data_IF_928982612939
#
_entry.id   IF_928982612939
#
_cell.length_a   1.000
_cell.length_b   1.000
_cell.length_c   1.000
_cell.angle_alpha   90.00
_cell.angle_beta   90.00
_cell.angle_gamma   90.00
#
_symmetry.space_group_name_H-M   'P 1'
#
loop_
_entity.id
_entity.type
_entity.pdbx_description
1 polymer ?
#
# COMPACT_ATOMS: atom_id res chain seq x y z
N UNK A 1 7.63 -10.35 42.72
CA UNK A 1 8.56 -9.66 42.16
C UNK A 1 8.01 -8.51 41.39
N UNK A 2 8.74 -7.37 41.17
CA UNK A 2 8.49 -5.87 40.80
C UNK A 2 9.07 -6.45 38.93
N UNK A 3 8.18 -5.83 38.40
CA UNK A 3 7.77 -5.99 36.96
C UNK A 3 9.20 -4.81 36.49
N UNK A 4 9.90 -5.74 35.86
CA UNK A 4 10.83 -4.71 34.82
C UNK A 4 10.06 -4.01 33.79
N UNK A 5 11.02 -2.23 34.09
CA UNK A 5 10.88 -1.62 33.68
C UNK A 5 10.76 -1.31 31.80
N UNK A 6 10.02 -1.27 31.11
CA UNK A 6 10.29 -1.51 29.54
C UNK A 6 10.85 0.27 29.25
N UNK A 7 11.95 0.24 28.42
CA UNK A 7 12.29 2.04 28.41
C UNK A 7 12.79 2.02 26.74
N UNK A 8 12.07 1.38 25.84
CA UNK A 8 12.34 1.05 24.41
C UNK A 8 10.59 1.04 23.90
N UNK A 9 10.02 1.62 22.96
CA UNK A 9 8.87 1.75 22.41
C UNK A 9 9.26 1.68 20.71
N UNK A 10 8.90 0.81 19.89
CA UNK A 10 8.92 0.99 18.74
C UNK A 10 7.49 1.25 18.43
N UNK A 11 6.77 1.99 17.27
CA UNK A 11 5.65 2.69 16.95
C UNK A 11 6.15 2.30 15.29
N UNK A 12 4.80 1.83 14.46
CA UNK A 12 4.93 1.40 12.81
C UNK A 12 4.28 3.16 13.36
N UNK A 13 4.25 3.83 11.58
CA UNK A 13 3.65 5.06 11.09
C UNK A 13 2.42 5.21 10.74
N UNK A 14 2.20 4.31 9.34
CA UNK A 14 0.84 4.08 8.97
C UNK A 14 -0.06 3.77 10.09
N UNK A 15 -1.44 4.26 10.34
CA UNK A 15 -2.23 3.93 10.95
C UNK A 15 -2.02 3.59 12.30
N UNK A 16 -0.95 4.25 12.71
CA UNK A 16 -0.17 4.73 14.19
C UNK A 16 -0.25 5.85 14.69
N UNK A 17 0.90 6.68 13.74
CA UNK A 17 1.29 8.19 14.11
C UNK A 17 0.65 9.05 12.91
N UNK A 18 0.49 8.50 11.77
CA UNK A 18 -0.22 9.10 10.25
C UNK A 18 -0.97 8.21 10.09
N UNK A 19 -2.14 9.17 9.62
CA UNK A 19 -3.00 8.61 9.14
C UNK A 19 -2.73 8.32 7.34
N UNK A 20 -2.93 6.90 7.37
CA UNK A 20 -2.21 5.93 5.96
C UNK A 20 -3.51 5.51 4.93
N UNK A 21 -3.80 5.93 4.32
CA UNK A 21 -4.96 5.66 3.02
C UNK A 21 -3.87 6.06 1.61
N UNK A 22 -4.17 4.93 0.74
CA UNK A 22 -3.53 4.79 -0.24
C UNK A 22 -4.41 5.77 -1.08
N UNK A 23 -5.97 5.67 -0.69
CA UNK A 23 -7.16 6.84 -1.80
C UNK A 23 -6.33 8.70 -1.68
N UNK A 24 -5.36 8.88 -0.48
CA UNK A 24 -4.91 10.29 -0.78
C UNK A 24 -4.01 10.47 -2.01
N UNK A 25 -2.94 9.13 -2.15
CA UNK A 25 -2.05 9.02 -3.49
C UNK A 25 -3.06 9.43 -4.50
N UNK A 26 -3.88 8.06 -4.90
CA UNK A 26 -4.46 7.39 -5.93
C UNK A 26 -5.58 8.87 -6.45
N UNK A 27 -5.74 9.47 -5.66
CA UNK A 27 -7.33 10.39 -5.66
C UNK A 27 -6.79 11.19 -6.83
N UNK A 28 -5.35 11.44 -6.54
CA UNK A 28 -4.71 12.80 -7.41
C UNK A 28 -3.96 12.41 -9.05
N UNK A 29 -3.58 10.53 -9.23
CA UNK A 29 -3.78 10.12 -9.71
C UNK A 29 -5.08 10.03 -10.83
N UNK A 30 -5.95 9.68 -10.56
CA UNK A 30 -7.10 9.50 -10.48
C UNK A 30 -8.17 11.01 -11.29
N UNK A 31 -7.67 11.99 -10.97
CA UNK A 31 -7.72 13.15 -11.24
C UNK A 31 -9.60 13.28 -10.45
N UNK A 32 -9.61 12.98 -9.34
CA UNK A 32 -10.90 12.40 -8.81
C UNK A 32 -11.72 11.92 -9.32
N UNK A 33 -11.47 10.85 -10.50
CA UNK A 33 -12.27 9.80 -10.14
C UNK A 33 -12.46 8.76 -9.25
N UNK A 34 -13.35 8.92 -8.38
CA UNK A 34 -13.17 7.92 -7.51
C UNK A 34 -13.58 6.43 -7.61
N UNK A 35 -14.41 6.37 -8.52
CA UNK A 35 -15.07 4.93 -8.78
C UNK A 35 -13.75 4.14 -9.83
N UNK A 36 -12.78 4.74 -10.78
CA UNK A 36 -11.77 4.19 -11.73
C UNK A 36 -10.74 4.12 -10.32
N UNK A 37 -10.75 5.02 -9.17
CA UNK A 37 -9.36 4.79 -8.02
C UNK A 37 -9.88 3.60 -7.39
N UNK A 38 -11.67 3.57 -6.99
CA UNK A 38 -11.79 1.98 -6.04
C UNK A 38 -11.22 0.81 -6.73
N UNK A 39 -12.03 1.47 -8.55
CA UNK A 39 -11.88 -0.16 -9.03
C UNK A 39 -10.14 -0.41 -9.04
N UNK A 40 -9.34 -0.09 -9.42
CA UNK A 40 -8.03 0.11 -9.55
C UNK A 40 -7.58 -0.38 -8.27
N UNK A 41 -7.86 0.08 -6.95
CA UNK A 41 -7.12 -0.33 -5.73
C UNK A 41 -7.95 -2.38 -4.87
N UNK A 42 -9.67 -1.95 -6.06
CA UNK A 42 -10.04 -3.26 -5.70
C UNK A 42 -9.43 -4.70 -6.32
N UNK A 43 -9.10 -4.41 -7.59
CA UNK A 43 -8.38 -5.29 -8.58
C UNK A 43 -6.91 -5.41 -8.95
N UNK A 44 -6.37 -4.44 -9.42
CA UNK A 44 -4.95 -3.90 -9.65
C UNK A 44 -4.31 -3.72 -8.52
N UNK A 45 -4.23 -2.85 -7.92
CA UNK A 45 -2.91 -2.66 -6.47
C UNK A 45 -3.45 -2.51 -5.30
N UNK A 46 -4.02 -3.98 -5.04
CA UNK A 46 -4.91 -4.55 -4.12
C UNK A 46 -3.91 -4.26 -3.00
N UNK A 47 -5.05 -4.83 -1.44
CA UNK A 47 -3.99 -5.23 -0.29
C UNK A 47 -3.23 -6.41 -0.21
N UNK A 48 -3.19 -7.29 -1.12
CA UNK A 48 -2.70 -8.73 -1.01
C UNK A 48 -1.59 -7.98 -1.48
N UNK A 49 -1.84 -7.64 -2.45
CA UNK A 49 -0.43 -7.48 -3.54
C UNK A 49 1.06 -6.24 -2.35
N UNK A 50 -0.01 -5.32 -1.93
CA UNK A 50 0.80 -5.17 -1.12
C UNK A 50 1.47 -5.53 -0.13
N UNK A 51 0.79 -6.56 0.60
CA UNK A 51 1.48 -7.37 1.58
C UNK A 51 2.24 -8.07 1.46
N UNK A 52 2.75 -8.35 0.24
CA UNK A 52 3.86 -9.39 -0.52
C UNK A 52 4.76 -8.62 -0.02
N UNK A 53 4.67 -7.05 -0.27
CA UNK A 53 6.04 -6.39 0.04
C UNK A 53 6.63 -6.50 0.98
N UNK A 54 5.81 -6.27 2.11
CA UNK A 54 6.00 -5.77 3.19
C UNK A 54 7.01 -7.68 3.91
N UNK A 55 6.18 -8.64 2.90
CA UNK A 55 6.75 -10.07 3.23
C UNK A 55 8.05 -10.64 2.34
N UNK A 56 8.64 -9.22 2.17
CA UNK A 56 9.86 -9.34 1.27
C UNK A 56 9.88 -9.53 -0.03
N UNK A 57 8.92 -9.25 -1.18
CA UNK A 57 8.94 -8.96 -2.57
C UNK A 57 9.66 -7.66 -2.85
N UNK A 58 10.38 -7.44 -3.49
CA UNK A 58 10.47 -5.76 -4.15
C UNK A 58 9.41 -5.35 -5.14
N UNK A 59 9.13 -4.14 -4.61
CA UNK A 59 8.53 -3.05 -5.69
C UNK A 59 8.33 -3.35 -7.15
N UNK A 60 10.10 -3.67 -7.79
CA UNK A 60 10.10 -3.52 -9.25
C UNK A 60 9.42 -5.14 -9.53
N UNK A 61 9.70 -6.00 -8.94
CA UNK A 61 9.37 -7.26 -9.15
C UNK A 61 7.32 -7.14 -8.85
N UNK A 62 7.03 -6.65 -7.91
CA UNK A 62 5.61 -6.62 -8.13
C UNK A 62 4.93 -5.85 -8.86
N UNK A 63 5.69 -4.64 -9.21
CA UNK A 63 5.17 -3.79 -10.36
C UNK A 63 5.34 -4.19 -11.67
N UNK A 64 6.44 -4.89 -12.27
CA UNK A 64 6.57 -5.44 -13.35
C UNK A 64 6.10 -6.79 -13.45
N UNK A 65 5.39 -7.67 -12.49
CA UNK A 65 4.25 -8.58 -12.61
C UNK A 65 3.18 -8.34 -13.18
N UNK A 66 2.20 -7.03 -12.46
CA UNK A 66 1.02 -6.20 -12.14
C UNK A 66 1.02 -5.64 -13.85
N UNK A 67 1.91 -4.95 -14.28
CA UNK A 67 1.98 -4.15 -15.42
C UNK A 67 1.84 -5.35 -16.49
N UNK A 68 2.62 -6.81 -16.44
CA UNK A 68 1.86 -7.50 -17.88
C UNK A 68 0.62 -7.97 -17.46
N UNK A 69 0.45 -8.41 -16.37
CA UNK A 69 -1.53 -8.70 -16.23
C UNK A 69 -2.43 -7.50 -16.84
N UNK A 70 -2.05 -6.33 -16.41
CA UNK A 70 -2.79 -5.27 -16.32
C UNK A 70 -1.95 -4.07 -17.37
N UNK A 71 -1.97 -4.58 -18.53
CA UNK A 71 -0.86 -3.60 -19.72
C UNK A 71 -1.56 -2.21 -19.64
N UNK A 72 -3.25 -1.95 -19.48
CA UNK A 72 -4.07 -0.56 -19.84
C UNK A 72 -3.40 -0.10 -18.67
N UNK A 73 -3.35 -0.69 -17.44
CA UNK A 73 -2.74 0.46 -16.29
C UNK A 73 -1.27 0.70 -15.88
N UNK A 74 0.21 0.49 -17.27
CA UNK A 74 0.85 0.73 -16.71
C UNK A 74 1.75 1.60 -15.98
N UNK A 75 1.19 2.79 -16.68
CA UNK A 75 1.54 3.88 -16.23
C UNK A 75 1.05 4.65 -14.68
N UNK A 76 0.20 3.68 -14.49
CA UNK A 76 -0.16 4.56 -13.23
C UNK A 76 0.43 3.82 -11.97
#
# INVERSE_FOLDING_TARGET
MAKAGRSIVVFDLGGVLIDWDPRHLYRKLFAGDESAMEHFLATVCTHEWNRCQDAGRSFAEGARLLKAEHPNKAEL
#
